data_IF_013638575521
#
_entry.id   IF_013638575521
#
_cell.length_a   1.000
_cell.length_b   1.000
_cell.length_c   1.000
_cell.angle_alpha   90.00
_cell.angle_beta   90.00
_cell.angle_gamma   90.00
#
_symmetry.space_group_name_H-M   'P 1'
#
loop_
_entity.id
_entity.type
_entity.pdbx_description
1 polymer ?
#
# COMPACT_ATOMS: atom_id res chain seq x y z
N UNK A 1 -4.66 -13.97 17.63
CA UNK A 1 -4.22 -12.80 16.83
C UNK A 1 -3.06 -12.50 16.29
N UNK A 2 -2.80 -13.31 15.85
CA UNK A 2 -1.40 -13.94 14.96
C UNK A 2 -1.12 -12.22 13.74
N UNK A 3 -0.04 -11.85 13.91
CA UNK A 3 0.62 -10.74 12.93
C UNK A 3 1.43 -11.12 12.52
N UNK A 4 1.46 -11.86 11.39
CA UNK A 4 2.65 -12.50 10.34
C UNK A 4 3.49 -10.97 9.94
N UNK A 5 4.17 -10.32 10.66
CA UNK A 5 4.63 -8.95 10.08
C UNK A 5 6.16 -9.86 9.72
N UNK A 6 6.08 -9.52 8.46
CA UNK A 6 7.22 -9.94 7.34
C UNK A 6 8.57 -8.79 7.73
N UNK A 7 9.49 -9.10 8.22
CA UNK A 7 9.76 -8.19 8.77
C UNK A 7 11.39 -7.41 7.73
N UNK A 8 11.57 -8.59 6.98
CA UNK A 8 12.18 -7.93 5.65
C UNK A 8 11.44 -6.73 4.74
N UNK A 9 10.33 -6.07 5.08
CA UNK A 9 9.56 -5.49 4.27
C UNK A 9 9.26 -4.22 4.87
N UNK A 10 9.51 -4.19 6.65
CA UNK A 10 9.39 -3.42 7.38
C UNK A 10 10.38 -2.40 7.87
N UNK A 11 11.81 -2.47 6.86
CA UNK A 11 12.65 -1.87 6.97
C UNK A 11 12.41 -0.97 5.60
N UNK A 12 11.71 -1.38 4.72
CA UNK A 12 11.74 0.29 3.42
C UNK A 12 10.49 0.82 3.97
N UNK A 13 9.12 0.12 4.62
CA UNK A 13 8.21 0.53 4.98
C UNK A 13 8.49 1.85 6.13
N UNK A 14 9.27 1.49 7.19
CA UNK A 14 9.40 2.50 7.87
C UNK A 14 10.50 3.32 7.45
N UNK A 15 11.43 3.24 5.83
CA UNK A 15 12.43 4.11 5.36
C UNK A 15 11.40 5.05 5.20
N UNK A 16 10.09 4.98 4.66
CA UNK A 16 9.23 6.09 3.61
C UNK A 16 8.07 6.42 4.75
N UNK A 17 8.41 5.95 5.66
CA UNK A 17 7.05 6.53 7.53
C UNK A 17 5.54 6.29 6.60
N UNK A 18 5.38 4.79 5.86
CA UNK A 18 4.35 4.63 5.37
C UNK A 18 3.24 4.73 5.94
N UNK A 19 3.24 4.54 7.13
CA UNK A 19 2.30 5.01 8.39
C UNK A 19 1.56 6.16 7.98
N UNK A 20 2.43 7.21 8.63
CA UNK A 20 1.84 9.17 7.86
C UNK A 20 1.70 9.00 6.86
N UNK A 21 2.38 8.36 5.62
CA UNK A 21 1.82 8.76 4.23
C UNK A 21 0.49 8.06 3.78
N UNK A 22 0.32 6.57 4.43
CA UNK A 22 -1.26 6.28 4.55
C UNK A 22 -2.07 7.01 5.20
N UNK A 23 -1.86 7.62 6.08
CA UNK A 23 -2.61 8.79 6.71
C UNK A 23 -3.06 10.46 6.01
N UNK A 24 -1.73 10.58 5.45
CA UNK A 24 -1.50 11.95 5.26
C UNK A 24 -2.82 12.10 3.67
N UNK A 25 -2.23 11.02 3.02
CA UNK A 25 -2.55 10.66 1.46
C UNK A 25 -4.03 10.82 1.24
N UNK A 26 -4.68 11.79 0.37
CA UNK A 26 -6.16 11.48 -0.36
C UNK A 26 -6.26 10.61 -1.29
N UNK A 27 -6.14 9.09 -0.70
CA UNK A 27 -6.05 8.23 -1.86
C UNK A 27 -6.86 6.80 -1.10
N UNK A 28 -7.59 5.87 -1.71
CA UNK A 28 -8.21 4.74 -1.53
C UNK A 28 -6.97 3.40 -1.38
N UNK A 29 -5.94 3.49 -1.94
CA UNK A 29 -5.21 2.48 -2.41
C UNK A 29 -3.95 3.18 -2.68
N UNK A 30 -3.07 2.69 -2.02
CA UNK A 30 -1.27 3.25 -2.11
C UNK A 30 -0.54 1.89 -2.46
N UNK A 31 -0.38 2.44 -3.39
CA UNK A 31 1.09 0.99 -4.08
C UNK A 31 2.19 1.74 -3.40
N UNK A 32 2.95 0.31 -2.78
CA UNK A 32 4.22 0.46 -2.40
C UNK A 32 5.02 -0.29 -3.72
N UNK A 33 6.19 -0.22 -4.84
CA UNK A 33 7.12 -1.03 -5.58
C UNK A 33 7.95 -1.85 -4.39
N UNK A 34 8.12 -2.85 -4.22
CA UNK A 34 9.19 -3.46 -2.81
C UNK A 34 10.16 -4.49 -3.74
N UNK A 35 10.11 -4.09 -5.49
CA UNK A 35 10.96 -4.76 -5.38
C UNK A 35 10.58 -5.76 -7.19
N UNK A 36 11.42 -5.97 -7.73
CA UNK A 36 11.07 -6.36 -9.29
C UNK A 36 10.07 -7.48 -9.12
N UNK A 37 8.52 -7.34 -10.28
CA UNK A 37 7.22 -7.45 -9.85
C UNK A 37 6.65 -7.84 -8.18
N UNK A 38 7.16 -6.86 -7.67
CA UNK A 38 6.53 -7.04 -6.01
C UNK A 38 5.73 -5.71 -5.63
N UNK A 39 4.56 -5.65 -5.09
CA UNK A 39 3.89 -4.46 -4.92
C UNK A 39 3.26 -4.88 -3.47
N UNK A 40 3.04 -3.58 -2.62
CA UNK A 40 1.96 -3.57 -1.47
C UNK A 40 1.57 -2.66 -1.81
N UNK A 41 0.16 -3.29 -1.20
CA UNK A 41 -1.12 -2.26 -1.52
C UNK A 41 -1.34 -2.16 0.02
N UNK A 42 -1.92 -1.02 0.31
CA UNK A 42 -2.63 -0.26 1.78
C UNK A 42 -3.96 -0.08 1.25
N UNK A 43 -5.06 -0.62 1.38
CA UNK A 43 -6.16 0.30 1.16
C UNK A 43 -6.91 0.23 2.44
N UNK A 44 -7.49 1.79 2.14
CA UNK A 44 -7.97 2.77 3.14
C UNK A 44 -9.29 2.24 3.19
N UNK A 45 -9.85 1.37 4.39
CA UNK A 45 -11.68 1.42 4.36
C UNK A 45 -12.17 1.99 5.79
N UNK A 46 -13.21 1.85 5.75
CA UNK A 46 -13.83 2.01 7.05
C UNK A 46 -14.61 0.70 7.12
N UNK A 47 -14.81 0.60 8.75
CA UNK A 47 -15.78 -0.18 9.20
C UNK A 47 -16.98 0.09 9.28
N UNK A 48 -18.40 -0.75 8.80
CA UNK A 48 -19.63 -0.28 8.33
C UNK A 48 -19.97 -0.35 9.86
N UNK A 49 -19.76 -1.16 10.84
CA UNK A 49 -20.65 -1.11 12.45
C UNK A 49 -19.92 0.45 13.18
N UNK A 50 -18.41 0.07 13.23
CA UNK A 50 -18.24 0.94 13.81
C UNK A 50 -17.52 2.41 13.15
N UNK A 51 -18.00 2.77 12.02
CA UNK A 51 -16.77 3.54 11.56
C UNK A 51 -15.39 3.87 11.51
N UNK A 52 -14.98 3.11 12.07
CA UNK A 52 -13.34 3.24 12.27
C UNK A 52 -12.45 2.81 10.91
N UNK A 53 -11.35 3.61 10.78
CA UNK A 53 -10.46 3.70 9.48
C UNK A 53 -9.99 2.48 10.20
N UNK A 54 -9.85 1.66 8.94
CA UNK A 54 -9.14 0.68 8.71
C UNK A 54 -8.08 0.18 7.66
N UNK A 55 -6.78 -0.17 7.89
CA UNK A 55 -5.75 -0.19 6.78
C UNK A 55 -5.53 -1.23 6.37
N UNK A 56 -5.85 -2.32 5.42
CA UNK A 56 -5.83 -3.35 4.78
C UNK A 56 -4.38 -3.41 3.55
N UNK A 57 -3.50 -3.90 4.14
CA UNK A 57 -2.36 -4.39 3.66
C UNK A 57 -1.78 -5.53 2.99
N UNK A 58 -1.74 -5.82 2.06
CA UNK A 58 -1.44 -6.63 0.91
C UNK A 58 -0.14 -6.78 0.12
N UNK A 59 0.55 -8.05 0.32
CA UNK A 59 1.68 -8.03 -0.84
C UNK A 59 1.24 -8.64 -1.78
N UNK A 60 1.14 -8.35 -3.45
CA UNK A 60 0.87 -8.54 -4.21
C UNK A 60 2.37 -9.03 -5.47
N UNK A 61 1.98 -10.36 -6.33
CA UNK A 61 2.92 -10.33 -7.56
C UNK A 61 2.20 -9.79 -8.49
N UNK A 62 3.07 -9.29 -9.40
CA UNK A 62 2.22 -8.29 -10.31
C UNK A 62 3.35 -6.91 -11.01
N UNK A 63 2.67 -6.34 -12.55
CA UNK A 63 3.53 -5.13 -12.77
C UNK A 63 2.60 -3.75 -12.30
N UNK A 64 3.34 -3.00 -11.61
CA UNK A 64 2.61 -1.95 -10.75
C UNK A 64 1.27 -1.26 -11.99
N UNK A 65 1.94 -0.90 -13.18
CA UNK A 65 1.23 -0.82 -14.25
C UNK A 65 -0.35 -1.46 -14.25
N UNK A 66 0.14 -2.88 -14.70
CA UNK A 66 -0.95 -3.34 -15.05
C UNK A 66 -2.31 -3.29 -13.67
N UNK A 67 -1.64 -2.98 -12.10
CA UNK A 67 -1.92 -2.93 -11.33
C UNK A 67 -2.74 -1.87 -10.86
N UNK A 68 -2.24 -0.91 -11.12
CA UNK A 68 -2.59 0.72 -10.79
C UNK A 68 -4.10 1.01 -11.87
N UNK A 69 -3.46 -0.18 -12.76
CA UNK A 69 -4.57 0.37 -14.38
C UNK A 69 -6.10 -0.55 -13.62
N UNK A 70 -5.84 -1.77 -13.10
CA UNK A 70 -6.81 -2.15 -12.69
C UNK A 70 -7.69 -1.53 -11.87
N UNK A 71 -7.28 -1.41 -10.21
CA UNK A 71 -7.68 -0.66 -9.45
C UNK A 71 -8.21 0.68 -10.08
N UNK A 72 -7.46 1.45 -10.52
CA UNK A 72 -8.34 2.72 -11.17
C UNK A 72 -10.07 2.52 -12.55
N UNK A 73 -9.32 0.84 -12.77
CA UNK A 73 -10.97 0.73 -13.75
C UNK A 73 -11.68 -0.14 -12.67
N UNK A 74 -11.48 -0.26 -11.76
CA UNK A 74 -12.26 -0.38 -10.49
C UNK A 74 -12.99 0.75 -9.52
N UNK A 75 -12.62 1.83 -10.05
CA UNK A 75 -13.07 3.16 -9.59
C UNK A 75 -12.45 3.60 -8.14
N UNK A 76 -11.38 2.71 -7.90
CA UNK A 76 -10.33 3.51 -6.99
C UNK A 76 -9.56 4.30 -7.23
N UNK A 77 -9.57 5.85 -6.64
CA UNK A 77 -8.48 6.70 -6.56
C UNK A 77 -6.49 5.86 -5.97
N UNK A 78 -6.07 5.75 -6.84
CA UNK A 78 -4.46 5.50 -6.45
C UNK A 78 -3.58 6.25 -6.63
N UNK A 79 -3.12 6.11 -5.38
CA UNK A 79 -1.52 7.25 -5.52
C UNK A 79 -0.37 5.88 -5.48
N UNK A 80 0.63 6.09 -6.20
CA UNK A 80 1.82 5.47 -6.11
C UNK A 80 2.83 5.75 -5.39
N UNK A 81 4.16 5.27 -4.61
CA UNK A 81 4.79 5.93 -3.69
C UNK A 81 6.00 5.04 -4.10
N UNK A 82 6.78 5.70 -5.31
CA UNK A 82 8.11 5.71 -5.54
C UNK A 82 9.26 5.70 -4.75
N UNK A 83 10.01 4.66 -3.81
CA UNK A 83 11.12 5.07 -2.83
C UNK A 83 12.11 5.00 -4.03
N UNK A 84 13.06 6.37 -4.10
CA UNK A 84 14.32 6.43 -5.22
C UNK A 84 15.49 5.89 -4.17
N UNK A 85 16.10 4.80 -4.52
CA UNK A 85 17.16 4.14 -3.67
C UNK A 85 18.58 5.23 -4.53
N UNK A 86 18.66 6.15 -3.77
CA UNK A 86 20.19 7.09 -3.73
C UNK A 86 21.53 5.74 -3.88
N UNK A 87 22.21 5.51 -5.13
CA UNK A 87 22.86 4.56 -5.15
C UNK A 87 24.04 5.02 -4.65
#
# INVERSE_FOLDING_TARGET
>A
MVKLINWRLMKLENEINVESKVKEEDADVLILPAGRNKLIEYFKSEDIDTKEKLIIRQVKRGKLVKEAKKLKGEGFSVKVIVVTQSY
#
